data_IF_815706337495
#
_entry.id   IF_815706337495
#
_cell.length_a   1.000
_cell.length_b   1.000
_cell.length_c   1.000
_cell.angle_alpha   90.00
_cell.angle_beta   90.00
_cell.angle_gamma   90.00
#
_symmetry.space_group_name_H-M   'P 1'
#
loop_
_entity.id
_entity.type
_entity.pdbx_description
1 polymer ?
#
# COMPACT_ATOMS: atom_id res chain seq x y z
N UNK A 1 -15.48 -3.22 1.96
CA UNK A 1 -15.44 -4.14 2.31
C UNK A 1 -16.39 -5.27 2.85
N UNK A 2 -17.08 -6.46 1.90
CA UNK A 2 -17.77 -7.23 2.54
C UNK A 2 -17.14 -8.72 2.94
N UNK A 3 -17.97 -9.15 3.51
CA UNK A 3 -17.50 -10.36 4.69
C UNK A 3 -16.40 -10.72 5.65
N UNK A 4 -15.55 -11.90 5.70
CA UNK A 4 -14.57 -11.79 6.29
C UNK A 4 -14.23 -11.32 7.60
N UNK A 5 -15.32 -11.46 8.67
CA UNK A 5 -15.60 -10.64 10.00
C UNK A 5 -14.45 -11.10 10.86
N UNK A 6 -14.04 -12.43 10.81
CA UNK A 6 -12.74 -12.88 11.52
C UNK A 6 -11.60 -11.72 10.98
N UNK A 7 -11.08 -12.32 10.33
CA UNK A 7 -10.11 -11.64 9.30
C UNK A 7 -9.62 -10.41 9.63
N UNK A 8 -11.04 -9.30 9.57
CA UNK A 8 -11.42 -8.14 9.58
C UNK A 8 -11.12 -7.57 10.51
N UNK A 9 -11.63 -8.09 11.66
CA UNK A 9 -11.78 -7.91 13.38
C UNK A 9 -9.82 -8.07 13.86
N UNK A 10 -9.66 -9.25 13.34
CA UNK A 10 -8.29 -9.62 13.71
C UNK A 10 -7.19 -8.33 13.33
N UNK A 11 -7.10 -7.68 12.12
CA UNK A 11 -6.79 -7.05 11.11
C UNK A 11 -7.33 -5.55 12.00
N UNK A 12 -8.19 -5.28 12.48
CA UNK A 12 -8.70 -4.13 13.18
C UNK A 12 -7.65 -4.06 14.48
N UNK A 13 -7.61 -5.34 14.87
CA UNK A 13 -6.67 -5.43 16.22
C UNK A 13 -5.08 -5.00 16.10
N UNK A 14 -4.56 -5.53 14.89
CA UNK A 14 -3.20 -5.39 14.26
C UNK A 14 -3.15 -3.71 14.34
N UNK A 15 -4.29 -3.03 13.55
CA UNK A 15 -3.58 -1.72 13.39
C UNK A 15 -4.05 -1.26 14.50
N UNK A 16 -4.91 -1.42 15.71
CA UNK A 16 -4.67 -0.75 17.08
C UNK A 16 -3.09 -0.39 17.79
N UNK A 17 -2.38 -2.03 17.67
CA UNK A 17 -1.52 -2.02 17.95
C UNK A 17 -0.34 -1.29 17.08
N UNK A 18 -0.59 -1.09 16.07
CA UNK A 18 0.23 -0.08 15.05
C UNK A 18 0.45 0.79 16.04
N UNK A 19 -0.80 1.74 15.48
CA UNK A 19 -1.17 2.81 15.95
C UNK A 19 -0.61 3.21 17.81
N UNK A 20 -0.75 2.29 19.08
CA UNK A 20 -0.33 2.51 19.85
C UNK A 20 1.10 2.42 20.36
N UNK A 21 2.01 2.26 18.97
CA UNK A 21 3.30 1.55 18.82
C UNK A 21 4.06 0.29 19.29
N UNK A 22 2.92 -0.73 19.63
CA UNK A 22 3.48 -1.96 20.23
C UNK A 22 4.15 -3.35 19.51
N UNK A 23 3.92 -2.53 18.05
CA UNK A 23 4.43 -4.41 17.38
C UNK A 23 5.28 -3.66 16.50
N UNK A 24 6.48 -2.82 16.47
CA UNK A 24 7.45 -2.51 15.45
C UNK A 24 8.53 -4.07 15.37
N UNK A 25 8.98 -4.35 14.42
CA UNK A 25 9.54 -5.32 13.91
C UNK A 25 9.08 -6.39 13.53
N UNK A 26 7.60 -6.42 14.03
CA UNK A 26 6.54 -7.74 13.62
C UNK A 26 6.33 -7.72 12.04
N UNK A 27 6.37 -9.09 11.30
CA UNK A 27 5.39 -8.95 10.75
C UNK A 27 4.13 -9.92 10.24
N UNK A 28 3.24 -9.53 9.30
CA UNK A 28 1.47 -10.08 10.13
C UNK A 28 1.41 -11.10 8.94
N UNK A 29 1.63 -12.07 8.82
CA UNK A 29 0.60 -13.01 7.83
C UNK A 29 -0.28 -13.32 7.67
N UNK A 30 -1.02 -12.83 6.43
CA UNK A 30 -2.58 -13.25 6.13
C UNK A 30 -2.76 -14.84 5.11
N UNK A 31 -2.83 -15.73 5.50
CA UNK A 31 -2.97 -17.07 4.79
C UNK A 31 -4.44 -17.71 4.42
N UNK A 32 -4.34 -18.26 3.54
CA UNK A 32 -6.05 -18.26 3.18
C UNK A 32 -5.93 -18.92 1.67
N UNK A 33 -7.16 -19.60 1.30
CA UNK A 33 -7.11 -20.10 -0.27
C UNK A 33 -7.21 -18.51 -1.59
N UNK A 34 -6.42 -18.95 -2.26
CA UNK A 34 -7.17 -17.61 -3.48
C UNK A 34 -8.82 -17.22 -3.90
N UNK A 35 -8.15 -15.65 -3.69
CA UNK A 35 -9.66 -14.85 -3.99
C UNK A 35 -10.31 -15.02 -2.87
N UNK A 36 -9.62 -15.71 -1.78
CA UNK A 36 -10.32 -14.71 -0.58
C UNK A 36 -10.57 -13.43 0.14
N UNK A 37 -9.76 -12.97 -0.13
CA UNK A 37 -9.57 -11.61 -0.31
C UNK A 37 -8.54 -10.71 0.75
N UNK A 38 -7.54 -11.65 0.94
CA UNK A 38 -5.93 -11.56 1.72
C UNK A 38 -5.24 -9.82 1.27
N UNK A 39 -5.33 -9.79 -0.05
CA UNK A 39 -4.66 -8.56 -0.83
C UNK A 39 -5.18 -7.06 -0.69
N UNK A 40 -6.72 -7.42 -0.70
CA UNK A 40 -7.71 -6.33 -0.31
C UNK A 40 -7.92 -5.87 1.54
N UNK A 41 -7.22 -7.40 2.51
CA UNK A 41 -7.82 -6.69 3.26
C UNK A 41 -6.28 -6.10 4.11
N UNK A 42 -4.91 -6.26 3.51
CA UNK A 42 -3.74 -5.93 3.16
C UNK A 42 -3.61 -4.06 2.75
N UNK A 43 -4.48 -4.02 1.71
CA UNK A 43 -4.73 -2.78 1.00
C UNK A 43 -5.45 -1.66 2.12
N UNK A 44 -6.57 -2.38 2.56
CA UNK A 44 -7.93 -1.85 3.76
C UNK A 44 -6.93 -1.16 5.21
N UNK A 45 -6.07 -2.19 5.81
CA UNK A 45 -5.37 -1.99 6.68
C UNK A 45 -4.38 -0.32 6.42
N UNK A 46 -3.84 -0.32 5.10
CA UNK A 46 -2.71 0.61 4.88
C UNK A 46 -3.52 1.89 4.61
N UNK A 47 -4.54 1.64 3.70
CA UNK A 47 -5.57 2.70 3.74
C UNK A 47 -6.08 3.54 5.50
N UNK A 48 -6.33 2.61 6.17
CA UNK A 48 -7.27 2.99 7.81
C UNK A 48 -5.12 3.75 8.44
N UNK A 49 -4.63 3.31 8.08
CA UNK A 49 -3.76 3.91 8.67
C UNK A 49 -3.41 5.17 8.48
N UNK A 50 -3.98 5.95 7.29
CA UNK A 50 -4.24 7.16 6.86
C UNK A 50 -3.68 7.24 5.12
N UNK A 51 -4.62 8.61 4.94
CA UNK A 51 -4.57 8.54 3.48
C UNK A 51 -3.18 8.09 2.69
N UNK A 52 -1.87 9.30 3.48
CA UNK A 52 -0.51 9.61 2.73
C UNK A 52 0.46 8.21 3.53
N UNK A 53 -0.24 7.00 3.75
CA UNK A 53 0.67 6.04 3.94
C UNK A 53 1.01 5.16 2.95
N UNK A 54 2.79 4.95 2.56
CA UNK A 54 3.04 4.36 1.43
C UNK A 54 2.27 3.00 2.02
N UNK A 55 2.30 2.76 0.78
CA UNK A 55 1.71 0.84 0.37
C UNK A 55 2.58 0.54 -0.63
N UNK A 56 3.64 -0.63 -0.14
CA UNK A 56 4.11 -1.37 -1.90
C UNK A 56 3.37 -2.67 -1.68
N UNK A 57 3.00 -3.07 -2.67
CA UNK A 57 2.66 -4.42 -3.28
C UNK A 57 4.04 -5.10 -3.99
N UNK A 58 4.74 -6.28 -3.45
CA UNK A 58 5.65 -7.12 -4.35
C UNK A 58 5.16 -8.17 -4.53
N UNK A 59 5.61 -8.77 -5.68
CA UNK A 59 5.36 -10.18 -6.43
C UNK A 59 6.68 -10.92 -5.86
N UNK A 60 6.75 -12.05 -4.99
CA UNK A 60 7.73 -12.68 -4.83
C UNK A 60 8.65 -13.28 -5.59
N UNK A 61 8.26 -13.16 -7.01
CA UNK A 61 8.96 -13.42 -8.19
C UNK A 61 9.34 -12.34 -8.69
N UNK A 62 9.37 -10.79 -8.55
CA UNK A 62 9.92 -9.80 -8.79
C UNK A 62 10.97 -9.41 -7.81
N UNK A 63 11.77 -10.05 -6.70
CA UNK A 63 12.45 -10.09 -6.34
C UNK A 63 13.61 -10.71 -6.80
N UNK A 64 13.47 -11.44 -7.69
CA UNK A 64 14.58 -12.52 -8.35
C UNK A 64 14.78 -11.80 -9.91
N UNK A 65 16.30 -11.33 -10.05
CA UNK A 65 16.15 -10.67 -11.35
C UNK A 65 17.94 -10.45 -11.93
N UNK A 66 17.84 -10.78 -13.31
CA UNK A 66 19.67 -10.68 -13.45
C UNK A 66 20.24 -9.14 -12.95
N UNK A 67 19.23 -8.05 -13.21
CA UNK A 67 19.74 -6.76 -13.58
C UNK A 67 20.13 -6.81 -11.99
N UNK A 68 19.74 -7.03 -11.23
CA UNK A 68 19.81 -6.33 -9.50
C UNK A 68 19.79 -7.49 -8.38
N UNK A 69 20.63 -7.74 -7.25
CA UNK A 69 20.48 -8.34 -6.46
C UNK A 69 19.30 -8.84 -5.93
N UNK A 70 18.75 -9.87 -5.21
CA UNK A 70 17.86 -9.65 -4.14
C UNK A 70 17.70 -8.75 -2.87
N UNK A 71 18.74 -8.92 -2.59
CA UNK A 71 19.47 -7.78 -1.51
C UNK A 71 18.83 -5.95 -1.89
N UNK A 72 19.03 -6.11 -2.44
CA UNK A 72 19.13 -4.66 -3.58
C UNK A 72 17.76 -4.89 -3.41
N UNK A 73 16.89 -5.32 -4.17
CA UNK A 73 15.57 -5.40 -4.50
C UNK A 73 14.67 -5.42 -3.35
N UNK A 74 14.49 -6.01 -2.47
CA UNK A 74 14.24 -6.02 -0.92
C UNK A 74 14.43 -4.71 -0.15
N UNK A 75 16.01 -4.16 -0.16
CA UNK A 75 15.99 -2.79 -0.27
C UNK A 75 15.28 -1.91 -0.45
N UNK A 76 15.56 -2.00 -1.53
CA UNK A 76 14.34 -0.94 -2.52
C UNK A 76 13.10 -1.04 -2.22
N UNK A 77 12.25 -2.10 -2.19
CA UNK A 77 10.55 -3.00 -1.76
C UNK A 77 10.40 -2.00 -0.37
N UNK A 78 10.99 -1.97 0.96
CA UNK A 78 11.55 -1.43 2.13
C UNK A 78 11.68 -0.18 1.85
N UNK A 79 12.50 0.97 1.31
CA UNK A 79 12.70 2.13 0.87
C UNK A 79 11.45 2.57 0.82
N UNK A 80 11.01 2.34 -0.85
CA UNK A 80 9.93 2.51 -1.16
C UNK A 80 8.33 2.81 -0.19
N UNK A 81 8.37 1.78 0.60
CA UNK A 81 7.26 1.60 1.94
C UNK A 81 7.50 3.01 3.04
N UNK A 82 8.53 3.27 3.12
CA UNK A 82 8.89 4.57 4.48
C UNK A 82 8.40 5.65 3.65
N UNK A 83 7.61 7.03 4.35
CA UNK A 83 7.09 7.65 3.94
C UNK A 83 7.81 8.92 5.20
N UNK A 84 8.35 9.83 4.19
CA UNK A 84 8.50 11.40 5.50
C UNK A 84 8.00 12.53 5.09
N UNK A 85 7.06 13.22 5.67
CA UNK A 85 6.24 13.66 5.54
C UNK A 85 6.86 15.47 6.23
N UNK A 86 7.32 16.02 5.23
CA UNK A 86 7.77 16.79 5.15
C UNK A 86 6.85 18.89 4.61
N UNK A 87 6.83 19.51 5.83
CA UNK A 87 5.52 20.97 5.72
C UNK A 87 6.22 21.65 4.93
N UNK A 88 5.28 22.16 3.79
CA UNK A 88 5.87 23.47 3.03
C UNK A 88 4.61 23.84 2.78
N UNK A 89 4.55 25.27 2.54
CA UNK A 89 3.47 26.18 1.75
C UNK A 89 3.78 25.73 0.29
N UNK A 90 2.78 26.07 -0.43
CA UNK A 90 2.85 25.15 -1.46
C UNK A 90 1.05 26.14 -2.83
N UNK A 91 1.31 27.18 -3.26
CA UNK A 91 -0.20 27.52 -3.93
C UNK A 91 -0.85 26.45 -4.48
N UNK A 92 -2.43 26.19 -3.92
CA UNK A 92 -3.10 25.31 -4.63
C UNK A 92 -4.11 26.27 -5.61
N UNK A 93 -4.84 25.77 -6.23
CA UNK A 93 -5.80 25.65 -6.83
C UNK A 93 -7.09 25.33 -6.82
N UNK A 94 -7.75 25.66 -6.78
CA UNK A 94 -9.67 25.29 -6.32
C UNK A 94 -10.24 25.62 -7.56
N UNK A 95 -11.17 25.05 -7.68
CA UNK A 95 -12.31 25.34 -8.41
C UNK A 95 -13.48 24.04 -9.38
N UNK A 96 -14.13 24.80 -9.96
CA UNK A 96 -15.85 23.37 -10.36
C UNK A 96 -15.14 22.38 -11.38
N UNK A 97 -14.73 21.60 -11.84
CA UNK A 97 -14.80 20.94 -12.70
C UNK A 97 -15.80 21.19 -13.72
N UNK A 98 -15.28 21.94 -15.03
CA UNK A 98 -16.89 21.91 -16.05
C UNK A 98 -16.61 21.01 -17.09
N UNK A 99 -15.14 20.37 -17.27
CA UNK A 99 -15.08 19.59 -18.35
C UNK A 99 -13.64 18.44 -18.10
N UNK A 100 -13.84 17.28 -18.85
CA UNK A 100 -12.72 16.49 -18.28
C UNK A 100 -12.28 15.73 -20.23
N UNK A 101 -11.05 16.47 -20.83
CA UNK A 101 -11.02 15.45 -22.23
C UNK A 101 -9.27 14.75 -22.09
N UNK A 102 -9.93 13.76 -22.31
CA UNK A 102 -8.21 12.85 -22.30
C UNK A 102 -8.11 12.06 -24.02
N UNK A 103 -7.45 12.62 -24.44
CA UNK A 103 -6.75 12.21 -25.46
C UNK A 103 -5.53 11.20 -25.80
N UNK A 104 -6.00 10.25 -26.00
CA UNK A 104 -5.02 8.74 -26.11
C UNK A 104 -4.46 8.83 -27.30
N UNK A 105 -2.85 9.21 -27.54
CA UNK A 105 -2.45 8.74 -28.89
C UNK A 105 -2.64 7.10 -29.24
N UNK A 106 -3.64 7.09 -30.71
CA UNK A 106 -3.42 5.55 -31.20
C UNK A 106 -3.00 4.43 -30.89
N UNK A 107 -1.21 4.89 -30.90
CA UNK A 107 -0.21 4.18 -30.94
C UNK A 107 -0.31 3.70 -29.59
N UNK A 108 -1.36 2.82 -28.82
CA UNK A 108 -1.30 2.09 -27.92
C UNK A 108 0.22 1.04 -27.61
N UNK A 109 1.15 0.96 -27.14
CA UNK A 109 1.78 0.10 -26.43
C UNK A 109 2.37 0.96 -24.87
#
# INVERSE_FOLDING_TARGET
>A
MVGQLAARRAAGVVLEMIREGKIAGRAVLIAGQPGTGKTAIAMGMAQALGPDTPFTAIAGSEIFSLEMSKTEALTQAFRRSIGVRIKEETEIIEGEVVEIQIDRPATGT
#
